data_IF_673235692843
#
_entry.id   IF_673235692843
#
_cell.length_a   1.000
_cell.length_b   1.000
_cell.length_c   1.000
_cell.angle_alpha   90.00
_cell.angle_beta   90.00
_cell.angle_gamma   90.00
#
_symmetry.space_group_name_H-M   'P 1'
#
loop_
_entity.id
_entity.type
_entity.pdbx_description
1 polymer ?
#
# COMPACT_ATOMS: atom_id res chain seq x y z
N UNK A 1 -21.51 -8.41 -30.83
CA UNK A 1 -21.16 -8.74 -29.14
C UNK A 1 -20.16 -8.04 -28.24
N UNK A 2 -20.30 -6.62 -27.68
CA UNK A 2 -19.04 -6.09 -26.58
C UNK A 2 -19.24 -6.48 -25.29
N UNK A 3 -18.33 -7.39 -24.88
CA UNK A 3 -18.58 -8.23 -23.65
C UNK A 3 -17.99 -6.64 -22.35
N UNK A 4 -19.49 -6.66 -22.01
CA UNK A 4 -19.15 -5.97 -20.57
C UNK A 4 -18.33 -6.43 -19.89
N UNK A 5 -17.10 -6.78 -19.95
CA UNK A 5 -15.99 -6.79 -18.02
C UNK A 5 -16.32 -5.62 -17.01
N UNK A 6 -17.41 -5.38 -16.43
CA UNK A 6 -17.79 -5.15 -15.19
C UNK A 6 -16.52 -5.29 -14.29
N UNK A 7 -15.31 -3.97 -14.22
CA UNK A 7 -14.12 -4.20 -13.49
C UNK A 7 -14.50 -3.66 -12.49
N UNK A 8 -14.49 -4.60 -11.32
CA UNK A 8 -15.11 -3.95 -10.11
C UNK A 8 -14.10 -3.79 -9.15
N UNK A 9 -13.81 -2.78 -8.60
CA UNK A 9 -11.99 -2.35 -8.20
C UNK A 9 -12.55 -2.53 -6.89
N UNK A 10 -12.21 -3.07 -5.53
CA UNK A 10 -12.29 -3.03 -4.14
C UNK A 10 -11.31 -2.88 -3.60
N UNK A 11 -10.72 -1.87 -3.31
CA UNK A 11 -9.17 -1.74 -2.31
C UNK A 11 -9.83 -0.40 -1.33
N UNK A 12 -10.06 -1.33 -0.40
CA UNK A 12 -9.77 -0.93 0.98
C UNK A 12 -9.82 -1.96 2.38
N UNK A 13 -8.65 -2.23 2.42
CA UNK A 13 -8.16 -2.83 2.90
C UNK A 13 -8.30 -2.97 4.74
N UNK A 14 -10.07 -2.70 5.38
CA UNK A 14 -10.28 -3.03 6.62
C UNK A 14 -10.21 -4.09 6.92
N UNK A 15 -8.83 -4.38 7.60
CA UNK A 15 -8.87 -5.72 8.42
C UNK A 15 -9.42 -5.18 9.77
N UNK A 16 -10.72 -5.31 9.76
CA UNK A 16 -11.99 -5.55 10.86
C UNK A 16 -12.48 -7.13 11.41
N UNK A 17 -11.32 -7.18 11.83
CA UNK A 17 -12.14 -8.78 12.91
C UNK A 17 -11.83 -9.47 12.00
N UNK A 18 -11.25 -11.03 11.72
CA UNK A 18 -11.05 -12.25 11.43
C UNK A 18 -10.87 -13.23 12.66
N UNK A 19 -11.56 -13.82 13.14
CA UNK A 19 -11.58 -15.17 13.97
C UNK A 19 -10.39 -15.65 14.04
N UNK A 20 -9.34 -16.35 14.03
CA UNK A 20 -8.20 -17.32 13.87
C UNK A 20 -8.59 -18.66 13.94
N UNK A 21 -9.26 -19.56 12.53
CA UNK A 21 -8.53 -20.61 13.08
C UNK A 21 -6.97 -20.84 12.31
N UNK A 22 -6.67 -20.57 13.35
CA UNK A 22 -4.62 -20.84 13.22
C UNK A 22 -4.19 -22.12 12.13
N UNK A 23 -4.27 -21.88 11.03
CA UNK A 23 -3.75 -22.85 9.73
C UNK A 23 -2.01 -22.07 10.54
N UNK A 24 -1.24 -22.80 10.39
CA UNK A 24 -0.15 -21.94 10.20
C UNK A 24 0.35 -21.87 8.86
N UNK A 25 1.06 -20.51 9.07
CA UNK A 25 1.28 -19.67 7.79
C UNK A 25 2.31 -20.69 6.58
N UNK A 26 1.76 -21.15 5.24
CA UNK A 26 2.64 -21.70 4.50
C UNK A 26 3.32 -20.82 3.52
N UNK A 27 4.71 -20.48 4.46
CA UNK A 27 5.85 -19.32 3.90
C UNK A 27 5.57 -19.83 1.86
N UNK A 28 5.55 -18.95 1.33
CA UNK A 28 5.58 -18.89 -0.27
C UNK A 28 6.85 -18.93 -0.49
N UNK A 29 7.28 -19.88 -1.14
CA UNK A 29 8.52 -20.25 -1.26
C UNK A 29 9.04 -20.05 -3.04
N UNK A 30 10.53 -19.76 -3.60
CA UNK A 30 10.53 -19.47 -4.61
C UNK A 30 10.64 -18.33 -5.30
N UNK A 31 10.59 -17.27 -4.22
CA UNK A 31 10.53 -15.40 -4.50
C UNK A 31 11.99 -15.66 -5.24
N UNK A 32 11.72 -14.52 -6.96
CA UNK A 32 12.49 -14.11 -7.67
C UNK A 32 12.60 -12.30 -7.65
N UNK A 33 13.64 -11.68 -8.50
CA UNK A 33 13.14 -10.70 -8.31
C UNK A 33 13.68 -10.27 -10.12
N UNK A 34 12.46 -9.63 -10.62
CA UNK A 34 12.52 -9.36 -12.23
C UNK A 34 12.77 -8.74 -12.16
N UNK A 35 14.26 -7.63 -12.85
CA UNK A 35 14.18 -5.92 -12.94
C UNK A 35 15.67 -5.59 -12.29
N UNK A 36 16.35 -4.18 -12.20
CA UNK A 36 17.76 -4.20 -11.95
C UNK A 36 17.57 -3.04 -10.42
N UNK A 37 16.12 -2.49 -10.65
CA UNK A 37 16.45 -0.98 -9.83
C UNK A 37 15.54 -2.22 -7.89
N UNK A 38 16.18 -2.56 -7.22
CA UNK A 38 15.53 -2.84 -5.88
C UNK A 38 16.81 -3.10 -4.80
N UNK A 39 16.43 -2.97 -3.50
CA UNK A 39 17.50 -2.97 -2.61
C UNK A 39 17.05 -4.12 -1.64
N UNK A 40 17.92 -5.09 -0.84
CA UNK A 40 18.13 -6.00 -0.05
C UNK A 40 18.29 -5.31 0.89
N UNK A 41 17.01 -5.60 2.23
CA UNK A 41 17.65 -5.29 3.38
C UNK A 41 17.49 -6.79 4.65
N UNK A 42 18.73 -7.12 4.71
CA UNK A 42 18.86 -7.90 5.89
C UNK A 42 18.60 -7.31 7.30
N UNK A 43 17.95 -7.63 8.20
CA UNK A 43 18.30 -7.58 9.29
C UNK A 43 19.04 -8.45 10.44
N UNK A 44 19.50 -7.47 11.33
CA UNK A 44 20.31 -8.16 12.66
C UNK A 44 19.70 -7.33 13.81
N UNK A 45 20.05 -8.00 14.56
CA UNK A 45 20.29 -7.80 16.32
C UNK A 45 21.38 -7.33 16.57
N UNK A 46 21.87 -5.87 17.28
CA UNK A 46 22.56 -4.85 17.62
C UNK A 46 22.33 -5.08 19.20
N UNK A 47 21.70 -5.67 19.93
CA UNK A 47 21.44 -5.58 21.41
C UNK A 47 22.16 -7.13 21.71
N UNK A 48 21.71 -8.20 20.99
CA UNK A 48 22.13 -9.65 21.34
C UNK A 48 20.97 -10.30 22.43
N UNK A 49 19.78 -9.61 22.13
CA UNK A 49 18.60 -9.79 22.84
C UNK A 49 17.97 -10.87 22.06
N UNK A 50 18.23 -10.95 21.16
CA UNK A 50 17.66 -12.50 20.22
C UNK A 50 16.38 -11.71 19.28
N UNK A 51 15.94 -10.04 19.17
CA UNK A 51 14.99 -10.05 18.19
C UNK A 51 15.69 -8.82 17.55
N UNK A 52 15.36 -8.83 16.41
CA UNK A 52 16.11 -8.10 15.40
C UNK A 52 15.78 -5.92 15.27
N UNK A 53 16.71 -5.51 15.54
CA UNK A 53 15.97 -3.64 15.88
C UNK A 53 16.82 -3.29 14.58
N UNK A 54 17.21 -3.54 13.87
CA UNK A 54 17.89 -2.46 12.32
C UNK A 54 17.79 -3.78 11.27
N UNK A 55 17.26 -2.97 10.21
CA UNK A 55 17.71 -3.23 9.14
C UNK A 55 19.03 -2.46 8.45
N UNK A 56 19.72 -3.25 7.16
CA UNK A 56 20.53 -3.03 6.48
C UNK A 56 20.89 -3.13 4.94
N UNK A 57 21.03 -2.47 4.06
CA UNK A 57 21.50 -2.74 2.80
C UNK A 57 22.43 -3.91 2.62
N UNK A 58 22.03 -5.21 2.06
CA UNK A 58 22.94 -6.23 2.09
C UNK A 58 22.66 -7.17 0.49
N UNK A 59 23.57 -6.74 -0.64
CA UNK A 59 22.74 -7.31 -1.68
C UNK A 59 22.90 -8.96 -1.71
N UNK A 60 23.59 -9.25 -0.71
CA UNK A 60 23.68 -10.70 -0.89
C UNK A 60 23.10 -11.42 0.00
N UNK A 61 21.93 -10.67 0.45
CA UNK A 61 21.03 -11.45 1.32
C UNK A 61 20.34 -12.61 0.29
N UNK A 62 19.95 -13.62 1.91
CA UNK A 62 18.39 -14.63 0.67
C UNK A 62 17.14 -13.91 1.07
N UNK A 63 16.69 -14.11 -0.45
CA UNK A 63 15.20 -13.78 -0.31
C UNK A 63 14.53 -14.44 0.32
N UNK A 64 14.31 -15.39 0.48
CA UNK A 64 13.71 -16.27 1.75
C UNK A 64 13.81 -15.88 2.57
N UNK A 65 14.97 -15.75 3.36
CA UNK A 65 15.32 -15.20 4.63
C UNK A 65 15.02 -13.47 5.05
N UNK A 66 14.91 -12.70 3.91
CA UNK A 66 13.90 -11.88 3.99
C UNK A 66 12.57 -11.90 4.13
N UNK A 67 12.25 -12.59 3.49
CA UNK A 67 10.85 -12.55 3.63
C UNK A 67 10.28 -13.51 4.67
N UNK A 68 10.42 -13.88 5.22
CA UNK A 68 10.60 -14.71 6.70
C UNK A 68 9.71 -13.66 8.02
N UNK A 69 9.17 -14.07 8.41
CA UNK A 69 8.60 -13.60 9.90
C UNK A 69 10.02 -13.95 11.14
N UNK A 70 10.88 -13.35 11.66
CA UNK A 70 11.56 -13.89 13.21
C UNK A 70 10.83 -12.95 13.76
N UNK A 71 10.48 -14.15 15.11
CA UNK A 71 9.53 -13.96 16.18
C UNK A 71 8.64 -13.09 16.43
N UNK A 72 7.91 -12.91 15.26
CA UNK A 72 6.75 -11.99 15.22
C UNK A 72 7.04 -10.40 14.41
N UNK A 73 8.74 -10.02 13.71
CA UNK A 73 9.11 -8.88 12.90
C UNK A 73 9.19 -9.24 12.28
N UNK A 74 9.37 -8.32 10.98
CA UNK A 74 10.04 -8.69 9.74
C UNK A 74 11.07 -9.30 9.98
N UNK A 75 11.75 -10.29 8.99
CA UNK A 75 13.32 -10.48 8.71
C UNK A 75 13.91 -9.69 8.17
N UNK A 76 14.14 -8.94 7.26
CA UNK A 76 14.24 -7.71 6.42
C UNK A 76 13.13 -7.01 5.98
N UNK A 77 13.58 -6.26 4.59
CA UNK A 77 12.82 -5.63 3.92
C UNK A 77 13.68 -5.99 2.46
N UNK A 78 12.55 -5.99 1.17
CA UNK A 78 12.64 -6.14 -0.37
C UNK A 78 12.18 -4.94 -0.90
N UNK A 79 12.87 -3.60 -1.38
CA UNK A 79 12.69 -2.19 -1.49
C UNK A 79 12.91 -2.57 -3.09
N UNK A 80 11.43 -2.01 -3.74
CA UNK A 80 11.51 -2.71 -5.38
C UNK A 80 11.40 -1.70 -6.60
N UNK A 81 11.72 -0.19 -5.81
CA UNK A 81 12.01 1.00 -6.97
C UNK A 81 13.04 1.90 -5.89
N UNK A 82 14.38 1.23 -5.74
CA UNK A 82 14.68 2.19 -4.68
C UNK A 82 15.53 3.47 -5.81
N UNK A 83 15.56 3.79 -6.89
CA UNK A 83 15.53 4.84 -8.08
C UNK A 83 14.73 6.17 -7.87
N UNK A 84 13.31 5.45 -7.30
CA UNK A 84 11.81 6.52 -7.73
C UNK A 84 11.74 7.57 -7.51
N UNK A 85 12.79 8.22 -6.95
CA UNK A 85 13.13 9.50 -6.32
C UNK A 85 14.39 9.74 -6.93
N UNK A 86 15.37 9.23 -7.23
CA UNK A 86 16.61 9.40 -7.33
C UNK A 86 16.72 10.02 -9.19
N UNK A 87 16.81 11.42 -9.03
CA UNK A 87 17.20 12.00 -10.42
C UNK A 87 16.20 12.99 -10.93
N UNK A 88 15.25 12.77 -10.47
CA UNK A 88 13.87 13.88 -10.80
C UNK A 88 13.92 15.08 -10.51
N UNK A 89 14.59 15.96 -12.06
CA UNK A 89 14.90 17.44 -12.49
C UNK A 89 13.01 17.71 -12.88
N UNK A 90 12.66 17.89 -11.85
CA UNK A 90 11.25 19.10 -11.93
C UNK A 90 10.08 18.31 -12.67
N UNK A 91 9.20 17.55 -12.27
CA UNK A 91 8.06 17.15 -13.11
C UNK A 91 7.21 18.76 -13.40
N UNK A 92 8.13 19.87 -13.55
CA UNK A 92 7.39 21.27 -14.07
C UNK A 92 7.37 21.07 -15.29
N UNK A 93 6.94 20.23 -16.11
CA UNK A 93 6.76 19.99 -17.45
C UNK A 93 6.96 18.84 -18.28
N UNK A 94 6.50 17.69 -17.46
CA UNK A 94 6.47 16.01 -17.71
C UNK A 94 8.17 16.36 -18.52
N UNK A 95 9.18 16.32 -18.45
CA UNK A 95 10.32 15.73 -18.69
C UNK A 95 10.36 14.09 -18.65
N UNK A 96 10.28 13.36 -19.59
CA UNK A 96 9.83 12.13 -19.92
C UNK A 96 10.91 11.18 -19.68
N UNK A 97 12.14 11.08 -18.60
CA UNK A 97 13.30 10.97 -18.52
C UNK A 97 13.50 10.01 -17.36
N UNK A 98 12.89 10.44 -16.54
CA UNK A 98 12.44 10.02 -15.20
C UNK A 98 12.25 8.12 -15.09
N UNK A 99 13.26 7.44 -14.20
CA UNK A 99 12.52 5.87 -13.83
C UNK A 99 11.24 5.49 -14.09
N UNK A 100 10.69 6.96 -12.74
CA UNK A 100 9.65 6.85 -12.55
C UNK A 100 8.25 6.31 -13.82
N UNK A 101 8.60 8.04 -14.92
CA UNK A 101 7.73 7.83 -16.19
C UNK A 101 8.03 7.16 -17.18
N UNK A 102 7.41 6.02 -16.57
CA UNK A 102 7.50 4.92 -17.72
C UNK A 102 8.63 3.73 -17.91
N UNK A 103 9.58 4.23 -16.86
CA UNK A 103 10.21 2.91 -16.65
C UNK A 103 9.72 1.67 -16.40
N UNK A 104 10.55 0.32 -16.23
CA UNK A 104 10.21 -1.24 -16.20
C UNK A 104 10.02 -1.23 -14.71
N UNK A 105 8.92 -1.45 -14.05
CA UNK A 105 8.85 -2.25 -13.07
C UNK A 105 9.54 -2.92 -12.70
N UNK A 106 10.38 -3.07 -11.15
CA UNK A 106 11.29 -4.05 -10.39
C UNK A 106 9.76 -4.87 -9.95
N UNK A 107 10.02 -6.39 -10.20
CA UNK A 107 8.68 -7.11 -9.77
C UNK A 107 9.44 -8.67 -9.07
N UNK A 108 8.65 -8.69 -7.66
CA UNK A 108 8.92 -10.19 -6.83
C UNK A 108 8.12 -10.89 -7.43
N UNK A 109 8.61 -11.87 -7.77
CA UNK A 109 7.81 -13.08 -8.71
C UNK A 109 7.38 -14.54 -7.70
N UNK A 110 7.22 -15.38 -7.48
CA UNK A 110 6.74 -16.52 -6.88
C UNK A 110 5.09 -17.26 -7.06
N UNK A 111 5.42 -18.57 -6.52
CA UNK A 111 4.17 -19.09 -6.28
C UNK A 111 3.49 -18.92 -5.00
N UNK A 112 2.24 -19.03 -4.77
CA UNK A 112 1.42 -19.11 -3.59
C UNK A 112 0.40 -19.41 -3.49
N UNK A 113 -0.32 -20.69 -2.97
CA UNK A 113 -1.56 -21.64 -3.63
C UNK A 113 -1.55 -22.55 -4.70
N UNK A 114 -0.29 -22.64 -5.40
CA UNK A 114 -0.08 -23.18 -6.66
C UNK A 114 -0.77 -22.00 -7.71
N UNK A 115 -0.38 -20.89 -7.46
CA UNK A 115 -0.53 -19.43 -8.63
C UNK A 115 0.35 -18.71 -8.52
N UNK A 116 1.05 -18.42 -9.83
CA UNK A 116 1.83 -17.27 -9.85
C UNK A 116 1.53 -15.83 -9.27
N UNK A 117 2.35 -15.11 -8.00
CA UNK A 117 2.32 -14.04 -7.71
C UNK A 117 3.18 -13.05 -7.97
N UNK A 118 3.05 -12.11 -8.73
CA UNK A 118 4.03 -11.39 -9.12
C UNK A 118 3.60 -10.03 -8.28
N UNK A 119 3.97 -8.89 -7.42
CA UNK A 119 4.24 -8.04 -6.84
C UNK A 119 5.48 -6.77 -7.47
N UNK A 120 4.85 -5.92 -7.82
CA UNK A 120 5.38 -4.77 -8.18
C UNK A 120 5.48 -3.59 -7.89
N UNK A 121 6.97 -2.80 -8.15
CA UNK A 121 6.67 -1.12 -7.78
C UNK A 121 5.66 -0.92 -8.92
N UNK A 122 5.14 0.60 -8.55
CA UNK A 122 4.55 1.59 -9.68
C UNK A 122 5.26 2.43 -10.76
N UNK A 123 4.63 3.03 -11.70
CA UNK A 123 5.35 4.05 -12.53
C UNK A 123 4.24 4.88 -12.56
N UNK A 124 4.60 6.19 -13.76
CA UNK A 124 3.55 6.73 -13.46
C UNK A 124 1.86 6.35 -14.03
N UNK A 125 2.48 5.32 -15.21
CA UNK A 125 0.55 5.32 -15.71
C UNK A 125 0.06 4.55 -14.85
N UNK A 126 0.56 3.54 -13.95
CA UNK A 126 -0.18 3.27 -12.93
C UNK A 126 -1.18 4.36 -12.09
N UNK A 127 -0.39 5.44 -11.61
CA UNK A 127 -0.84 6.31 -10.99
C UNK A 127 -1.64 7.22 -11.76
N UNK A 128 -1.55 7.55 -12.80
CA UNK A 128 -1.84 8.66 -14.14
C UNK A 128 -2.73 8.60 -15.07
N UNK A 129 -3.15 6.78 -15.16
CA UNK A 129 -3.70 6.23 -16.40
C UNK A 129 -5.37 6.05 -15.56
N UNK A 130 -6.50 6.89 -16.47
CA UNK A 130 -7.99 7.19 -16.10
C UNK A 130 -8.26 5.72 -16.58
N UNK A 131 -9.34 5.24 -16.45
CA UNK A 131 -10.25 4.16 -16.17
C UNK A 131 -10.32 3.89 -18.44
N UNK A 132 -10.51 5.06 -18.79
CA UNK A 132 -10.81 5.37 -20.02
C UNK A 132 -9.34 5.04 -20.85
N UNK A 133 -8.09 4.94 -20.66
CA UNK A 133 -6.83 4.96 -21.19
C UNK A 133 -6.60 6.43 -20.94
N UNK A 134 -7.33 7.55 -20.97
CA UNK A 134 -6.50 8.69 -20.81
C UNK A 134 -5.08 8.73 -19.78
N UNK A 135 -4.14 9.96 -19.51
CA UNK A 135 -3.07 10.06 -19.01
C UNK A 135 -3.24 11.92 -18.27
N UNK A 136 -3.76 11.70 -17.02
CA UNK A 136 -3.30 13.11 -16.26
C UNK A 136 -3.41 13.25 -14.70
N UNK A 137 -2.60 13.75 -14.62
CA UNK A 137 -1.91 13.92 -13.11
C UNK A 137 -3.36 15.04 -12.41
N UNK A 138 -3.79 15.54 -13.05
CA UNK A 138 -5.13 16.22 -12.94
C UNK A 138 -6.10 16.15 -11.51
N UNK A 139 -6.29 16.50 -10.43
CA UNK A 139 -6.69 16.35 -9.00
C UNK A 139 -8.49 16.59 -9.84
N UNK A 140 -9.26 15.35 -9.22
CA UNK A 140 -10.46 15.04 -9.64
C UNK A 140 -10.60 13.96 -10.42
N UNK A 141 -9.31 13.59 -11.32
CA UNK A 141 -9.36 12.71 -12.13
C UNK A 141 -9.89 11.30 -11.82
N UNK A 142 -10.67 10.13 -12.21
CA UNK A 142 -10.58 9.04 -12.43
C UNK A 142 -9.51 8.08 -12.35
N UNK A 143 -8.40 7.76 -11.59
CA UNK A 143 -7.18 7.26 -11.56
C UNK A 143 -7.06 6.76 -10.35
N UNK A 144 -5.93 5.88 -10.18
CA UNK A 144 -5.10 5.66 -8.60
C UNK A 144 -5.04 6.92 -7.66
N UNK A 145 -4.02 7.87 -8.75
CA UNK A 145 -3.54 8.84 -7.48
C UNK A 145 -4.54 9.46 -6.93
N UNK A 146 -5.82 9.80 -7.53
CA UNK A 146 -6.91 10.60 -6.94
C UNK A 146 -7.48 9.85 -5.86
N UNK A 147 -7.72 8.52 -5.89
CA UNK A 147 -8.06 7.40 -5.01
C UNK A 147 -7.24 6.91 -3.82
N UNK A 148 -6.24 6.92 -4.29
CA UNK A 148 -5.22 7.08 -2.92
C UNK A 148 -4.97 8.18 -2.11
N UNK A 149 -4.44 9.22 -2.54
CA UNK A 149 -4.10 10.21 -1.56
C UNK A 149 -5.88 10.71 -1.03
N UNK A 150 -7.26 10.77 -1.96
CA UNK A 150 -8.54 11.18 -1.64
C UNK A 150 -8.47 10.15 -0.33
N UNK A 151 -8.37 9.04 -0.19
CA UNK A 151 -8.38 8.17 1.03
C UNK A 151 -7.74 8.48 2.30
N UNK A 152 -6.49 9.00 1.99
CA UNK A 152 -5.53 9.64 2.93
C UNK A 152 -5.69 11.04 3.40
N UNK A 153 -6.50 11.41 3.04
CA UNK A 153 -6.73 12.60 3.22
C UNK A 153 -8.52 12.76 4.03
N UNK A 154 -9.33 11.61 3.30
CA UNK A 154 -10.21 10.75 4.33
C UNK A 154 -9.83 10.73 5.82
N UNK A 155 -8.57 10.02 5.82
CA UNK A 155 -8.51 9.27 6.96
C UNK A 155 -7.73 10.26 7.87
N UNK A 156 -7.15 11.43 7.61
CA UNK A 156 -6.74 12.38 8.77
C UNK A 156 -6.94 13.96 8.55
N UNK A 157 -7.61 14.00 7.39
CA UNK A 157 -8.43 15.36 7.12
C UNK A 157 -9.92 15.48 6.59
N UNK A 158 -10.58 14.45 6.93
CA UNK A 158 -11.84 14.76 6.58
C UNK A 158 -12.93 15.70 6.37
N UNK A 159 -12.38 16.75 6.90
CA UNK A 159 -13.53 18.58 6.63
C UNK A 159 -12.55 19.03 5.61
N UNK A 160 -11.43 18.72 5.38
CA UNK A 160 -10.73 19.44 4.24
C UNK A 160 -11.75 19.76 2.94
N UNK A 161 -12.03 20.99 2.92
CA UNK A 161 -13.18 21.36 1.59
C UNK A 161 -12.10 20.55 0.32
N UNK A 162 -13.08 21.01 -1.23
CA UNK A 162 -12.70 20.84 -2.33
C UNK A 162 -11.53 21.59 -2.90
N UNK A 163 -11.10 22.61 -2.60
CA UNK A 163 -10.01 23.72 -2.50
C UNK A 163 -9.06 23.00 -1.88
N UNK A 164 -8.86 22.88 -0.64
CA UNK A 164 -7.74 22.72 0.27
C UNK A 164 -7.15 20.97 -0.22
N UNK A 165 -7.92 19.84 -1.03
CA UNK A 165 -8.18 18.76 -1.07
C UNK A 165 -7.31 18.77 -2.34
N UNK A 166 -7.40 19.76 -3.07
CA UNK A 166 -6.66 19.93 -4.57
C UNK A 166 -5.31 20.65 -4.11
N UNK A 167 -5.63 21.48 -3.20
CA UNK A 167 -3.82 21.92 -2.93
C UNK A 167 -3.16 21.26 -2.48
N UNK A 168 -3.29 20.05 -1.32
CA UNK A 168 -2.72 19.22 -0.87
C UNK A 168 -2.17 18.51 -1.55
N UNK A 169 -2.93 18.11 -2.75
CA UNK A 169 -2.96 16.89 -3.81
C UNK A 169 -1.63 17.68 -3.99
N UNK A 170 -1.78 19.31 -5.03
CA UNK A 170 -0.88 19.20 -5.64
C UNK A 170 0.73 19.45 -5.38
N UNK A 171 0.32 19.92 -3.78
CA UNK A 171 1.59 20.20 -3.01
C UNK A 171 2.42 18.73 -2.75
N UNK A 172 1.57 17.79 -2.65
CA UNK A 172 2.43 16.26 -2.40
C UNK A 172 2.88 15.57 -4.06
N UNK A 173 1.80 15.87 -4.85
CA UNK A 173 2.56 15.98 -6.27
C UNK A 173 3.87 16.72 -6.76
N UNK A 174 3.98 18.03 -6.15
CA UNK A 174 4.98 18.81 -6.14
C UNK A 174 6.39 18.21 -5.48
N UNK A 175 5.72 17.83 -4.68
CA UNK A 175 7.33 17.28 -3.84
C UNK A 175 7.55 15.59 -4.34
N UNK A 176 7.11 15.48 -5.14
CA UNK A 176 7.38 13.98 -5.70
C UNK A 176 6.89 12.88 -4.67
N UNK A 177 6.03 12.99 -4.11
CA UNK A 177 4.86 12.53 -3.17
C UNK A 177 4.38 10.68 -3.86
N UNK A 178 4.22 10.65 -5.21
CA UNK A 178 3.58 9.81 -6.02
C UNK A 178 4.89 8.93 -6.17
N UNK A 179 6.12 9.36 -6.20
CA UNK A 179 7.33 9.09 -6.66
C UNK A 179 7.63 7.94 -5.69
N UNK A 180 7.83 8.49 -4.54
CA UNK A 180 8.01 7.89 -3.29
C UNK A 180 7.19 6.82 -2.66
N UNK A 181 6.08 6.98 -3.09
CA UNK A 181 4.74 6.12 -2.60
C UNK A 181 4.89 4.85 -3.78
N UNK A 182 5.36 4.82 -4.79
CA UNK A 182 5.94 4.24 -5.72
C UNK A 182 6.79 2.25 -5.82
N UNK A 183 7.01 2.74 -4.27
CA UNK A 183 8.48 2.23 -4.16
C UNK A 183 7.87 0.16 -2.77
N UNK A 184 7.22 0.08 -3.09
CA UNK A 184 6.76 -0.70 -1.80
C UNK A 184 7.98 -1.67 -1.06
N UNK A 185 8.29 -1.86 -0.03
CA UNK A 185 9.34 -1.84 0.39
C UNK A 185 8.50 -3.44 1.18
N UNK A 186 8.78 -4.66 0.61
CA UNK A 186 7.93 -5.97 1.16
C UNK A 186 9.07 -6.60 2.37
N UNK A 187 7.98 -6.58 3.25
CA UNK A 187 8.76 -7.44 4.44
C UNK A 187 8.15 -9.20 4.38
N UNK A 188 7.39 -9.49 4.38
CA UNK A 188 7.42 -11.16 4.48
C UNK A 188 6.02 -11.33 3.82
N UNK A 189 5.72 -12.12 3.30
CA UNK A 189 4.43 -12.96 2.38
C UNK A 189 4.22 -14.33 2.53
N UNK A 190 3.01 -14.32 3.38
CA UNK A 190 2.81 -15.01 4.34
C UNK A 190 0.98 -15.68 3.52
N UNK A 191 0.61 -16.88 3.42
CA UNK A 191 -0.25 -17.63 2.89
C UNK A 191 -1.29 -18.17 4.06
N UNK A 192 -2.88 -18.14 4.15
CA UNK A 192 -3.19 -19.25 4.65
C UNK A 192 -4.80 -19.49 3.76
N UNK A 193 -5.20 -20.12 4.37
CA UNK A 193 -7.26 -20.72 3.91
C UNK A 193 -7.75 -19.50 3.51
N UNK A 194 -7.72 -18.10 3.99
CA UNK A 194 -8.36 -17.05 3.68
C UNK A 194 -7.47 -16.03 2.81
N UNK A 195 -6.14 -16.14 2.58
CA UNK A 195 -5.77 -15.24 1.69
C UNK A 195 -4.37 -15.20 1.56
N UNK A 196 -3.72 -14.54 1.31
CA UNK A 196 -1.97 -13.62 1.18
C UNK A 196 -1.79 -12.28 1.89
N UNK A 197 -1.01 -12.66 2.76
CA UNK A 197 -1.15 -11.58 4.00
C UNK A 197 0.41 -11.12 3.34
N UNK A 198 0.61 -10.12 3.35
CA UNK A 198 1.37 -8.98 2.80
C UNK A 198 2.12 -8.05 3.88
N UNK A 199 2.77 -8.13 3.80
CA UNK A 199 4.26 -7.02 4.75
C UNK A 199 4.54 -5.97 4.28
N UNK A 200 4.04 -4.51 4.69
CA UNK A 200 5.31 -3.69 3.90
C UNK A 200 5.87 -2.96 5.25
N UNK A 201 7.51 -2.71 5.09
CA UNK A 201 7.66 -1.67 5.73
C UNK A 201 7.53 -0.50 5.62
N UNK A 202 7.94 0.61 6.43
CA UNK A 202 7.79 1.81 5.90
C UNK A 202 8.07 2.89 7.46
N UNK A 203 7.26 3.94 7.35
CA UNK A 203 7.32 4.65 8.31
C UNK A 203 6.30 4.88 9.23
N UNK A 204 6.89 5.33 10.66
CA UNK A 204 5.63 4.88 11.67
C UNK A 204 4.99 6.49 11.88
N UNK A 205 5.67 7.35 10.83
CA UNK A 205 5.20 9.24 10.98
C UNK A 205 5.50 9.85 9.43
N UNK A 206 4.93 9.88 8.81
CA UNK A 206 5.15 10.03 7.33
C UNK A 206 5.75 11.97 7.06
N UNK A 207 5.61 12.66 8.59
CA UNK A 207 6.25 14.02 8.84
C UNK A 207 7.79 13.70 8.37
N UNK A 208 8.74 12.57 9.20
CA UNK A 208 9.97 12.12 8.71
C UNK A 208 10.07 12.25 7.29
N UNK A 209 9.40 11.79 6.59
CA UNK A 209 9.58 11.98 4.75
C UNK A 209 9.14 12.92 3.85
N UNK A 210 7.87 13.35 4.85
CA UNK A 210 7.02 14.63 3.67
C UNK A 210 7.10 15.62 4.16
N UNK A 211 7.37 15.95 5.85
CA UNK A 211 7.61 16.93 6.34
C UNK A 211 6.12 17.30 7.31
N UNK A 212 6.13 18.51 7.93
CA UNK A 212 5.04 18.60 9.26
C UNK A 212 3.45 18.78 8.98
N UNK A 213 3.66 18.89 7.83
CA UNK A 213 2.05 18.60 7.49
C UNK A 213 1.38 17.05 7.34
N UNK A 214 2.01 16.29 7.21
CA UNK A 214 1.98 14.89 7.49
C UNK A 214 2.37 14.33 8.54
N UNK A 215 3.01 15.11 9.62
CA UNK A 215 2.90 14.67 11.00
C UNK A 215 2.51 13.89 11.93
N UNK A 216 2.90 12.75 12.08
CA UNK A 216 1.68 11.51 12.88
C UNK A 216 1.14 11.05 11.92
N UNK A 217 0.80 11.10 10.24
CA UNK A 217 0.24 10.24 9.32
C UNK A 217 0.79 9.14 9.58
N UNK A 218 0.30 8.13 8.87
CA UNK A 218 0.41 6.61 8.33
C UNK A 218 0.04 6.57 7.19
N UNK A 219 0.59 6.23 6.55
CA UNK A 219 0.58 5.01 4.67
C UNK A 219 2.20 4.25 4.32
N UNK A 220 1.60 3.26 4.19
CA UNK A 220 2.54 2.21 3.46
C UNK A 220 2.89 3.15 2.03
N UNK A 221 3.88 3.03 1.33
CA UNK A 221 3.60 2.59 -0.29
C UNK A 221 2.87 1.38 -0.74
N UNK A 222 2.49 2.19 -2.06
CA UNK A 222 1.84 1.11 -2.72
C UNK A 222 2.31 0.34 -3.25
N UNK A 223 1.89 -0.87 -3.24
CA UNK A 223 1.89 -2.28 -3.97
C UNK A 223 1.06 -2.34 -5.08
N UNK A 224 1.93 -2.84 -6.41
CA UNK A 224 0.61 -3.36 -7.32
C UNK A 224 0.89 -5.25 -7.57
N UNK A 225 -0.09 -5.42 -7.38
CA UNK A 225 0.27 -7.15 -7.50
C UNK A 225 -0.63 -7.64 -8.83
N UNK A 226 -0.44 -8.61 -9.30
CA UNK A 226 -0.89 -9.47 -10.30
C UNK A 226 -1.25 -10.91 -10.04
N UNK A 227 -2.36 -11.95 -9.37
CA UNK A 227 -2.51 -12.82 -8.69
C UNK A 227 -3.96 -13.62 -9.77
N UNK A 228 -3.97 -14.88 -9.80
CA UNK A 228 -4.98 -15.54 -10.81
C UNK A 228 -5.77 -14.50 -11.99
N UNK A 229 -5.28 -14.03 -12.19
CA UNK A 229 -4.96 -13.16 -13.63
C UNK A 229 -5.97 -11.89 -13.22
N UNK A 230 -5.93 -11.26 -12.04
CA UNK A 230 -6.21 -9.70 -11.40
C UNK A 230 -5.17 -9.34 -11.25
N UNK A 231 -5.14 -8.06 -11.55
CA UNK A 231 -4.13 -6.83 -11.51
C UNK A 231 -4.83 -6.12 -10.16
N UNK A 232 -4.23 -5.72 -9.57
CA UNK A 232 -4.65 -4.35 -8.48
C UNK A 232 -3.77 -3.94 -7.51
N UNK A 233 -4.37 -2.92 -7.02
CA UNK A 233 -3.28 -2.04 -5.93
C UNK A 233 -3.70 -2.47 -4.39
N UNK A 234 -2.86 -2.37 -3.33
CA UNK A 234 -3.14 -2.30 -2.05
C UNK A 234 -1.88 -1.39 -1.37
N UNK A 235 -2.91 -0.74 -0.42
CA UNK A 235 -1.75 -0.46 0.81
C UNK A 235 -2.79 0.12 2.22
N UNK A 236 -2.14 0.53 3.10
CA UNK A 236 -2.95 0.34 4.09
C UNK A 236 -1.89 1.91 4.82
N UNK A 237 -3.42 2.82 6.39
CA UNK A 237 -3.05 4.02 6.32
C UNK A 237 -2.75 3.50 8.44
N UNK A 238 -2.60 2.54 8.77
CA UNK A 238 -2.56 1.79 9.66
C UNK A 238 -1.74 0.91 9.89
N UNK A 239 0.09 1.15 10.63
CA UNK A 239 0.97 0.45 11.08
C UNK A 239 0.94 0.19 12.62
N UNK A 240 1.65 -1.38 12.67
CA UNK A 240 2.10 -1.48 13.84
C UNK A 240 3.80 -0.89 13.83
N UNK A 241 4.34 -0.53 15.21
CA UNK A 241 5.44 -0.29 15.06
C UNK A 241 6.41 -1.50 15.17
N UNK A 242 7.50 -1.68 15.00
CA UNK A 242 8.36 -3.07 14.71
C UNK A 242 9.36 -2.69 15.54
N UNK A 243 9.96 -1.87 16.04
CA UNK A 243 10.80 -1.37 16.67
C UNK A 243 12.41 -1.81 15.39
N UNK A 244 11.85 -2.00 14.76
CA UNK A 244 13.51 -1.72 13.67
C UNK A 244 13.40 -0.35 13.29
N UNK A 245 14.95 -0.15 12.76
CA UNK A 245 15.21 1.13 12.17
C UNK A 245 16.34 0.37 10.63
N UNK A 246 16.02 1.48 9.92
CA UNK A 246 17.21 1.24 8.98
C UNK A 246 18.18 1.99 9.36
N UNK A 247 19.50 0.85 9.28
CA UNK A 247 20.86 1.48 9.70
C UNK A 247 21.07 2.50 9.48
N UNK A 248 21.54 3.35 8.56
CA UNK A 248 21.59 4.49 8.08
C UNK A 248 20.96 6.06 8.56
N UNK A 249 20.04 5.73 8.15
CA UNK A 249 18.60 7.09 8.92
C UNK A 249 18.02 6.97 10.20
N UNK A 250 18.21 5.80 10.41
CA UNK A 250 17.73 5.61 11.62
C UNK A 250 16.46 5.74 11.97
N UNK A 251 15.50 6.00 10.83
CA UNK A 251 14.08 6.38 10.63
C UNK A 251 12.80 5.41 9.90
N UNK A 252 13.42 4.98 9.14
CA UNK A 252 12.99 3.76 7.55
C UNK A 252 12.74 2.38 8.47
N UNK A 253 11.86 1.73 8.17
CA UNK A 253 10.95 0.25 8.37
C UNK A 253 10.53 -0.06 9.94
N UNK A 254 10.65 1.22 10.59
CA UNK A 254 10.24 1.54 11.74
C UNK A 254 8.75 1.03 12.60
N UNK A 255 8.13 0.95 10.65
CA UNK A 255 5.77 0.63 10.55
C UNK A 255 6.01 -0.18 9.94
N UNK A 256 5.12 -1.28 10.48
CA UNK A 256 4.66 -2.86 9.46
C UNK A 256 3.42 -2.56 8.83
N UNK A 257 3.04 -2.33 8.40
CA UNK A 257 1.71 -2.25 7.47
C UNK A 257 1.34 -3.81 6.84
N UNK A 258 0.09 -3.91 7.36
CA UNK A 258 -0.46 -5.36 6.66
C UNK A 258 -1.65 -5.20 5.48
N UNK A 259 -1.82 -5.94 4.43
CA UNK A 259 -2.11 -5.65 3.36
C UNK A 259 -2.66 -7.21 2.86
N UNK A 260 -3.83 -7.35 2.52
CA UNK A 260 -4.07 -8.89 2.35
C UNK A 260 -5.02 -8.71 0.60
N UNK A 261 -4.48 -9.72 -0.08
CA UNK A 261 -5.01 -10.34 -0.90
C UNK A 261 -6.02 -11.57 -0.97
N UNK A 262 -7.76 -11.48 -0.80
CA UNK A 262 -8.29 -12.81 -0.46
C UNK A 262 -8.07 -13.76 -1.53
N UNK A 263 -7.91 -14.82 -0.91
CA UNK A 263 -8.15 -16.23 -1.87
C UNK A 263 -9.10 -16.99 -1.35
N UNK A 264 -10.39 -17.50 -2.03
CA UNK A 264 -11.50 -17.79 -2.22
C UNK A 264 -12.86 -17.17 -2.00
N UNK A 265 -13.78 -17.92 -2.05
CA UNK A 265 -15.29 -17.23 -1.61
C UNK A 265 -15.32 -16.15 -0.37
N UNK A 266 -14.83 -15.23 0.29
CA UNK A 266 -14.64 -14.77 1.17
C UNK A 266 -15.90 -13.53 0.79
N UNK A 267 -17.20 -13.92 1.42
CA UNK A 267 -18.40 -12.68 1.13
C UNK A 267 -17.93 -11.27 1.21
N UNK A 268 -18.02 -10.37 0.07
CA UNK A 268 -17.42 -9.15 0.00
C UNK A 268 -17.67 -8.42 1.11
N UNK A 269 -16.71 -7.93 1.72
CA UNK A 269 -17.03 -6.48 2.93
C UNK A 269 -17.76 -5.47 2.32
N UNK A 270 -18.85 -4.93 2.45
CA UNK A 270 -19.74 -3.89 2.08
C UNK A 270 -18.55 -3.01 1.81
N UNK A 271 -18.34 -2.51 0.66
CA UNK A 271 -17.43 -1.48 0.47
C UNK A 271 -17.86 0.13 1.85
N UNK A 272 -16.78 0.92 1.87
CA UNK A 272 -17.20 1.96 3.14
C UNK A 272 -17.94 2.61 2.42
N UNK A 273 -18.63 3.41 1.01
CA UNK A 273 -19.64 3.65 0.53
C UNK A 273 -21.10 3.06 1.16
N UNK A 274 -20.49 1.48 0.90
CA UNK A 274 -21.80 0.94 1.39
C UNK A 274 -22.27 0.97 2.44
N UNK A 275 -21.78 1.06 3.60
CA UNK A 275 -21.45 1.56 5.05
C UNK A 275 -21.90 2.42 5.97
N UNK A 276 -21.10 3.66 4.15
CA UNK A 276 -22.14 5.13 4.61
C UNK A 276 -23.48 4.95 4.25
N UNK A 277 -24.14 4.35 2.97
CA UNK A 277 -25.34 4.73 2.68
C UNK A 277 -25.82 3.99 3.80
N UNK A 278 -25.71 2.86 4.20
CA UNK A 278 -26.62 2.37 5.64
C UNK A 278 -27.03 2.91 6.62
N UNK A 279 -25.50 3.62 7.04
CA UNK A 279 -25.48 4.69 8.10
C UNK A 279 -27.01 5.47 7.44
N UNK A 280 -26.55 6.52 6.56
CA UNK A 280 -27.39 7.74 6.00
C UNK A 280 -29.04 6.79 6.17
N UNK A 281 -29.06 5.30 5.90
CA UNK A 281 -30.30 4.66 5.60
C UNK A 281 -30.87 4.68 6.54
N UNK A 282 -30.01 3.86 7.97
CA UNK A 282 -30.74 3.72 9.12
C UNK A 282 -30.68 5.27 10.00
N UNK A 283 -30.15 6.30 9.57
CA UNK A 283 -30.11 7.86 10.32
C UNK A 283 -31.54 7.85 9.68
N UNK A 284 -31.87 8.12 8.95
CA UNK A 284 -33.12 8.59 7.97
C UNK A 284 -34.29 7.96 9.02
N UNK A 285 -34.44 6.79 9.31
CA UNK A 285 -35.50 5.59 9.63
C UNK A 285 -35.26 5.97 11.26
N UNK A 286 -34.04 6.28 11.71
CA UNK A 286 -34.17 6.75 13.08
C UNK A 286 -34.16 8.13 13.47
N UNK A 287 -34.18 8.80 12.37
CA UNK A 287 -34.65 10.61 12.41
C UNK A 287 -36.12 10.55 12.11
N UNK A 288 -37.17 9.40 11.05
CA UNK A 288 -38.53 9.61 11.18
C UNK A 288 -38.94 9.03 12.29
N UNK A 289 -38.85 8.06 12.79
CA UNK A 289 -39.37 7.56 14.04
C UNK A 289 -39.60 8.64 15.27
N UNK A 290 -38.33 9.37 15.73
CA UNK A 290 -38.33 9.94 16.26
C UNK A 290 -39.42 11.49 15.98
N UNK A 291 -39.49 11.63 14.87
CA UNK A 291 -40.46 12.53 14.27
C UNK A 291 -41.58 12.29 14.82
N UNK A 292 -42.13 10.83 14.52
CA UNK A 292 -43.17 10.36 14.60
C UNK A 292 -44.31 10.40 16.09
N UNK A 293 -42.83 9.86 16.88
CA UNK A 293 -43.12 10.22 18.64
C UNK A 293 -43.58 11.73 19.14
N UNK A 294 -42.93 12.36 18.55
CA UNK A 294 -43.38 13.90 18.76
C UNK A 294 -44.92 14.33 18.49
N UNK A 295 -45.37 13.62 17.65
CA UNK A 295 -46.88 13.88 17.32
C UNK A 295 -47.75 13.16 16.93
N UNK A 296 -47.51 12.25 18.37
CA UNK A 296 -48.81 11.12 18.96
C UNK A 296 -48.78 11.81 20.12
#
# INVERSE_FOLDING_TARGET
MAGLINKFLVSASLAAGMTAMVAAPVLAQNFRIEGDDYILYDARDTTGDGVVDQTYANPSANIDDILRRLDGTPGGNIELFSSSHINDQSMNGWRYNSSFYGGARTSLIGEVNGQTLTISSLNAFDWFTTADGGFTNQYGSDNLANRWFGELLDNYQPDLGRIGRRNAFNAFFGMYGFERASDPNISYIESDRNGIEIGLAGHMDLGNVYGDWFAGWQASEVLRYEYDGVVDYLWSFSATATGLTEYTDGTSHNGLYKVFIPTGDVPSVPEPSTMLGLMAVGGLFAASSRKSRKNS
#
